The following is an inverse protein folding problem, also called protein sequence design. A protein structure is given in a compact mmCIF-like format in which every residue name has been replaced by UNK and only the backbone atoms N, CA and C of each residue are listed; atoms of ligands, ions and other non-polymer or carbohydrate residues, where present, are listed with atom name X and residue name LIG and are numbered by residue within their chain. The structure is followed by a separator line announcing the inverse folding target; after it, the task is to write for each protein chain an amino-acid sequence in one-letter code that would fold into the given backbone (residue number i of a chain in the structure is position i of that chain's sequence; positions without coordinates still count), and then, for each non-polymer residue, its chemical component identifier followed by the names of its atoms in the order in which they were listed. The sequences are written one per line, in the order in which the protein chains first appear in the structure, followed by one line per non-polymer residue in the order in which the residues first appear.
data_IF_430049749408
#
_entry.id   IF_430049749408
#
_cell.length_a   1.000
_cell.length_b   1.000
_cell.length_c   1.000
_cell.angle_alpha   90.00
_cell.angle_beta   90.00
_cell.angle_gamma   90.00
#
_symmetry.space_group_name_H-M   'P 1'
#
loop_
_entity.id
_entity.type
_entity.pdbx_description
1 polymer ?
#
# COMPACT_ATOMS: atom_id res chain seq x y z
N UNK A 1 -13.37 -7.72 -9.21
CA UNK A 1 -13.12 -6.36 -9.27
C UNK A 1 -12.34 -6.47 -11.16
N UNK A 2 -13.35 -5.46 -12.03
CA UNK A 2 -12.83 -5.76 -13.85
C UNK A 2 -12.43 -4.32 -13.62
N UNK A 3 -11.31 -4.60 -14.06
CA UNK A 3 -10.20 -3.87 -14.37
C UNK A 3 -10.90 -3.40 -16.02
N UNK A 4 -11.80 -2.12 -16.11
CA UNK A 4 -11.70 -1.52 -17.50
C UNK A 4 -10.69 -1.16 -18.28
N UNK A 5 -9.80 -1.74 -19.01
CA UNK A 5 -8.65 -1.07 -19.94
C UNK A 5 -10.00 -0.21 -20.82
N UNK A 6 -9.35 0.78 -20.30
CA UNK A 6 -10.41 1.87 -21.38
C UNK A 6 -9.02 1.62 -23.28
N UNK A 7 -9.89 1.07 -23.63
CA UNK A 7 -9.31 0.46 -25.71
C UNK A 7 -9.11 2.33 -26.18
N UNK A 8 -10.01 3.34 -25.50
CA UNK A 8 -9.74 4.73 -25.98
C UNK A 8 -7.89 5.18 -25.73
N UNK A 9 -7.46 4.52 -24.60
CA UNK A 9 -5.82 4.57 -25.42
C UNK A 9 -4.89 3.49 -25.59
N UNK A 10 -4.19 3.76 -27.46
CA UNK A 10 -3.73 2.51 -27.91
C UNK A 10 -2.42 2.09 -26.86
N UNK A 11 -2.40 1.97 -25.47
CA UNK A 11 -1.43 1.89 -24.89
C UNK A 11 -1.56 0.69 -24.27
N UNK A 12 -2.27 -0.54 -24.76
CA UNK A 12 -2.62 -2.12 -24.61
C UNK A 12 -3.32 -2.38 -25.85
N UNK A 13 -3.01 -3.65 -26.02
CA UNK A 13 -3.46 -4.36 -27.48
C UNK A 13 -4.11 -5.70 -26.57
N UNK A 14 -5.14 -6.24 -27.48
CA UNK A 14 -5.63 -7.62 -27.19
C UNK A 14 -4.39 -8.62 -27.38
N UNK A 15 -3.86 -9.85 -26.89
CA UNK A 15 -3.03 -10.77 -26.87
C UNK A 15 -3.50 -11.88 -28.50
N UNK A 16 -2.72 -11.58 -29.71
CA UNK A 16 -3.93 -12.70 -30.89
C UNK A 16 -3.80 -14.09 -30.33
N UNK A 17 -3.77 -14.25 -29.16
CA UNK A 17 -3.62 -16.15 -28.40
C UNK A 17 -4.97 -16.98 -28.36
N UNK A 18 -5.04 -17.74 -28.55
CA UNK A 18 -6.48 -18.99 -28.63
C UNK A 18 -6.46 -18.58 -27.07
N UNK A 19 -7.95 -17.97 -27.10
CA UNK A 19 -8.94 -18.42 -25.50
C UNK A 19 -8.89 -19.58 -25.59
N UNK A 20 -7.90 -20.02 -24.30
CA UNK A 20 -8.21 -20.83 -23.26
C UNK A 20 -8.35 -20.21 -22.29
N UNK A 21 -9.82 -21.12 -22.20
CA UNK A 21 -10.82 -20.57 -20.80
C UNK A 21 -11.39 -19.28 -20.39
N UNK A 22 -11.32 -18.65 -21.49
CA UNK A 22 -12.20 -16.95 -21.35
C UNK A 22 -11.85 -16.06 -20.86
N UNK A 23 -10.54 -15.91 -20.17
CA UNK A 23 -9.89 -14.67 -19.97
C UNK A 23 -9.55 -14.08 -21.36
N UNK A 24 -9.37 -12.67 -21.02
CA UNK A 24 -9.03 -11.56 -22.04
C UNK A 24 -7.54 -11.50 -21.47
N UNK A 25 -6.20 -11.96 -22.68
CA UNK A 25 -5.17 -11.53 -22.14
C UNK A 25 -4.73 -10.39 -22.62
N UNK A 26 -4.07 -9.52 -22.75
CA UNK A 26 -3.25 -8.02 -22.87
C UNK A 26 -2.06 -7.87 -23.10
N UNK A 27 -1.55 -6.95 -23.74
CA UNK A 27 0.15 -6.90 -23.83
C UNK A 27 -0.07 -5.11 -24.33
N UNK A 28 1.07 -4.74 -23.65
CA UNK A 28 1.60 -3.51 -23.55
C UNK A 28 2.04 -2.85 -25.40
N UNK A 29 1.34 -2.13 -26.39
CA UNK A 29 2.01 -1.45 -27.09
C UNK A 29 3.00 -0.58 -26.72
N UNK A 30 3.96 0.04 -27.90
CA UNK A 30 5.18 0.57 -28.09
C UNK A 30 4.87 2.05 -27.20
N UNK A 31 3.73 2.23 -27.53
CA UNK A 31 3.23 3.71 -27.19
C UNK A 31 2.59 3.51 -25.38
N UNK A 32 2.30 2.42 -25.30
CA UNK A 32 2.21 2.05 -23.92
C UNK A 32 3.39 2.41 -23.18
N UNK A 33 4.53 1.16 -23.26
CA UNK A 33 5.33 1.33 -22.86
C UNK A 33 6.17 2.60 -22.77
N UNK A 34 6.32 3.50 -23.99
CA UNK A 34 6.66 4.94 -23.96
C UNK A 34 5.98 6.01 -22.78
N UNK A 35 4.78 5.34 -22.44
CA UNK A 35 3.64 6.16 -21.61
C UNK A 35 4.12 5.90 -20.12
N UNK A 36 4.02 4.59 -20.29
CA UNK A 36 5.03 3.91 -18.88
C UNK A 36 6.24 4.41 -18.33
N UNK A 37 7.20 4.56 -19.11
CA UNK A 37 8.63 4.91 -19.36
C UNK A 37 8.21 6.59 -18.47
N UNK A 38 7.90 7.60 -19.66
CA UNK A 38 7.24 8.80 -19.04
C UNK A 38 6.79 9.40 -17.68
N UNK A 39 5.95 8.47 -17.36
CA UNK A 39 5.46 8.03 -15.85
C UNK A 39 5.91 7.54 -14.33
N UNK A 40 6.99 6.70 -14.88
CA UNK A 40 8.23 5.88 -14.14
C UNK A 40 9.13 7.11 -14.17
N UNK A 41 9.70 8.19 -14.91
CA UNK A 41 10.44 9.53 -14.87
C UNK A 41 9.86 10.49 -13.89
N UNK A 42 8.39 10.88 -14.47
CA UNK A 42 7.54 11.88 -13.48
C UNK A 42 7.13 11.52 -12.33
N UNK A 43 7.09 10.10 -11.84
CA UNK A 43 6.10 10.03 -10.81
C UNK A 43 7.23 9.11 -9.48
N UNK A 44 8.35 8.06 -10.33
CA UNK A 44 9.11 7.22 -9.81
C UNK A 44 9.73 7.55 -8.21
N UNK A 45 10.28 9.42 -8.30
CA UNK A 45 10.44 9.45 -7.20
C UNK A 45 10.01 10.44 -6.49
N UNK A 46 8.34 10.71 -6.66
CA UNK A 46 7.60 11.58 -5.54
C UNK A 46 6.80 11.09 -4.93
N UNK A 47 7.64 11.66 -3.53
CA UNK A 47 6.42 10.92 -2.25
C UNK A 47 5.50 12.14 -2.14
N UNK A 48 4.11 11.78 -2.67
CA UNK A 48 2.85 12.16 -2.01
C UNK A 48 3.06 11.81 -0.32
N UNK A 49 2.35 12.39 0.17
CA UNK A 49 1.77 12.12 1.76
C UNK A 49 0.61 11.58 1.57
N UNK A 50 0.66 10.49 2.28
CA UNK A 50 -0.84 9.48 2.69
C UNK A 50 -1.53 10.48 3.30
N UNK A 51 -2.83 10.42 3.10
CA UNK A 51 -3.89 10.87 4.18
C UNK A 51 -4.36 10.13 4.98
N UNK A 52 -3.77 9.40 5.84
CA UNK A 52 -3.97 8.35 6.84
C UNK A 52 -5.45 9.34 8.19
N UNK A 53 -6.56 8.46 7.99
CA UNK A 53 -7.90 9.16 8.63
C UNK A 53 -6.92 9.35 9.94
N UNK A 54 -6.36 8.95 10.87
CA UNK A 54 -5.84 8.35 12.20
C UNK A 54 -5.00 9.75 12.59
N UNK A 55 -4.16 10.05 11.41
CA UNK A 55 -3.35 11.60 11.49
C UNK A 55 -4.52 12.65 11.53
N UNK A 56 -5.42 12.84 11.55
CA UNK A 56 -6.76 13.96 11.66
C UNK A 56 -7.16 13.79 12.53
N UNK A 57 -7.14 12.70 13.70
CA UNK A 57 -7.85 12.33 15.02
C UNK A 57 -6.80 12.67 15.79
N UNK A 58 -5.36 12.39 15.70
CA UNK A 58 -4.09 13.20 16.31
C UNK A 58 -4.33 14.63 16.19
N UNK A 59 -4.22 15.26 14.79
CA UNK A 59 -4.42 16.62 15.11
C UNK A 59 -5.36 17.26 15.99
N UNK A 60 -6.77 16.61 16.58
CA UNK A 60 -7.79 16.83 17.16
C UNK A 60 -7.62 16.06 18.44
N UNK A 61 -6.48 15.75 18.87
CA UNK A 61 -6.52 15.09 20.28
C UNK A 61 -7.36 15.65 21.31
N UNK A 62 -7.35 17.00 21.63
CA UNK A 62 -8.31 17.75 22.87
C UNK A 62 -9.69 17.55 22.65
N UNK A 63 -10.35 16.86 21.05
CA UNK A 63 -11.59 17.16 21.04
C UNK A 63 -11.97 15.26 21.16
N UNK A 64 -10.80 14.50 21.41
CA UNK A 64 -11.53 12.90 21.22
C UNK A 64 -11.86 12.52 22.70
N UNK A 65 -10.89 13.45 23.80
CA UNK A 65 -10.74 13.00 24.93
C UNK A 65 -9.46 11.75 25.19
N UNK A 66 -8.58 11.39 26.10
CA UNK A 66 -7.62 10.25 26.58
C UNK A 66 -8.39 9.05 25.88
N UNK A 67 -9.38 8.39 26.25
CA UNK A 67 -9.54 7.14 26.56
C UNK A 67 -10.24 6.74 24.96
N UNK A 68 -10.77 7.42 23.79
CA UNK A 68 -10.85 7.14 22.51
C UNK A 68 -9.78 7.38 21.91
N UNK A 69 -8.68 8.39 22.35
CA UNK A 69 -7.66 8.28 21.55
C UNK A 69 -6.92 7.54 21.86
N UNK A 70 -6.62 6.67 23.49
CA UNK A 70 -6.43 5.36 23.52
C UNK A 70 -6.65 4.22 22.61
N UNK A 71 -7.91 4.06 22.86
CA UNK A 71 -8.41 2.89 21.93
C UNK A 71 -8.31 3.00 19.94
N UNK A 72 -8.17 4.28 19.97
CA UNK A 72 -8.21 4.33 18.31
C UNK A 72 -6.71 3.49 18.12
N UNK A 73 -5.47 4.30 19.00
CA UNK A 73 -4.32 4.06 18.83
C UNK A 73 -4.11 2.23 18.86
N UNK A 74 -4.47 1.86 20.11
CA UNK A 74 -4.68 -0.08 20.18
C UNK A 74 -5.22 -0.03 19.04
N UNK A 75 -6.33 0.26 17.98
CA UNK A 75 -6.87 -0.31 16.70
C UNK A 75 -5.98 -0.03 15.93
N UNK A 76 -5.40 0.91 15.61
CA UNK A 76 -4.15 1.35 14.66
C UNK A 76 -3.07 0.02 15.02
N UNK A 77 -2.38 0.06 16.14
CA UNK A 77 -1.57 -1.41 16.42
C UNK A 77 -2.00 -2.54 15.80
N UNK A 78 -2.89 -3.11 16.28
CA UNK A 78 -3.75 -4.40 15.78
C UNK A 78 -3.79 -4.51 14.62
N UNK A 79 -4.30 -3.42 13.46
CA UNK A 79 -4.32 -3.13 12.27
C UNK A 79 -3.15 -3.48 11.52
N UNK A 80 -2.16 -2.52 11.88
CA UNK A 80 -0.90 -2.50 11.62
C UNK A 80 -0.37 -3.65 11.78
N UNK A 81 0.23 -4.14 12.73
CA UNK A 81 0.91 -5.66 12.91
C UNK A 81 -0.25 -7.01 12.07
N UNK A 82 -1.29 -6.80 11.80
CA UNK A 82 -1.81 -7.31 10.70
C UNK A 82 -1.54 -7.32 9.50
N UNK A 83 -1.33 -6.01 9.23
CA UNK A 83 -0.96 -6.14 7.53
C UNK A 83 0.70 -6.53 7.66
N UNK A 84 1.68 -6.34 8.85
CA UNK A 84 3.18 -7.03 8.64
C UNK A 84 3.33 -8.41 8.34
N UNK A 85 1.99 -9.16 9.22
CA UNK A 85 2.17 -10.65 8.92
C UNK A 85 1.34 -10.60 8.01
N UNK A 86 0.23 -10.40 7.56
CA UNK A 86 -0.04 -10.87 5.98
C UNK A 86 1.10 -10.89 5.01
N UNK A 87 2.19 -9.30 4.92
CA UNK A 87 3.27 -9.02 3.90
C UNK A 87 4.09 -10.14 4.57
N UNK A 88 4.50 -10.81 5.51
CA UNK A 88 5.28 -11.47 5.83
C UNK A 88 5.14 -13.17 5.72
N UNK A 89 3.50 -13.85 5.41
CA UNK A 89 3.40 -14.73 4.75
C UNK A 89 3.33 -14.38 3.14
N UNK A 90 2.52 -13.73 2.69
CA UNK A 90 3.25 -13.41 1.39
C UNK A 90 4.88 -13.65 0.45
N UNK A 91 5.67 -13.38 1.80
CA UNK A 91 6.94 -13.24 1.43
C UNK A 91 7.61 -14.75 1.74
N UNK A 92 6.37 -15.59 2.31
CA UNK A 92 7.20 -16.70 2.82
C UNK A 92 7.41 -17.60 1.65
N UNK A 93 6.34 -17.58 -0.23
CA UNK A 93 6.56 -17.84 -0.56
C UNK A 93 8.10 -17.19 -2.01
N UNK A 94 8.98 -16.46 -1.68
CA UNK A 94 9.51 -15.60 -2.68
C UNK A 94 9.87 -15.80 -3.85
N UNK A 95 9.96 -17.54 -4.08
CA UNK A 95 10.37 -17.79 -5.36
C UNK A 95 9.32 -17.30 -6.74
N UNK A 96 7.80 -17.27 -5.81
CA UNK A 96 6.97 -17.07 -6.92
C UNK A 96 6.73 -15.50 -7.34
N UNK A 97 7.31 -14.61 -7.04
CA UNK A 97 7.48 -13.25 -7.01
C UNK A 97 8.62 -12.30 -7.93
N UNK A 98 8.36 -11.56 -8.69
CA UNK A 98 9.03 -10.60 -9.06
C UNK A 98 9.97 -10.09 -8.20
N UNK A 99 11.21 -10.00 -8.22
CA UNK A 99 12.00 -9.28 -7.67
C UNK A 99 11.83 -7.84 -7.40
N UNK A 100 11.25 -6.93 -8.21
CA UNK A 100 10.78 -6.00 -7.72
C UNK A 100 9.44 -5.79 -6.38
N UNK A 101 8.68 -6.52 -6.78
CA UNK A 101 7.61 -6.91 -5.50
C UNK A 101 7.76 -7.27 -4.50
N UNK A 102 8.95 -8.16 -4.56
CA UNK A 102 9.73 -8.34 -2.77
C UNK A 102 10.21 -7.08 -2.63
N UNK A 103 11.06 -6.50 -3.17
CA UNK A 103 11.41 -5.28 -2.37
C UNK A 103 10.21 -3.94 -1.88
N UNK A 104 9.16 -3.77 -2.74
CA UNK A 104 8.31 -3.34 -2.41
C UNK A 104 7.10 -3.80 -1.66
N UNK A 105 7.21 -5.36 -0.80
CA UNK A 105 7.36 -5.65 0.10
C UNK A 105 7.63 -5.71 1.33
N UNK A 106 9.20 -5.50 1.43
CA UNK A 106 10.15 -5.59 2.18
C UNK A 106 10.19 -3.63 2.93
N UNK A 107 10.06 -2.85 1.61
CA UNK A 107 9.86 -1.67 2.21
C UNK A 107 8.54 -1.55 2.94
N UNK A 108 7.63 -1.92 2.62
CA UNK A 108 6.16 -2.16 3.00
C UNK A 108 6.27 -2.59 4.55
N UNK A 109 6.74 -3.70 5.10
CA UNK A 109 7.03 -4.18 6.33
C UNK A 109 7.78 -3.03 7.23
N UNK A 110 8.84 -2.42 6.46
CA UNK A 110 10.00 -1.49 7.33
C UNK A 110 9.28 -0.13 7.42
N UNK A 111 8.01 0.48 6.59
CA UNK A 111 7.45 1.46 7.16
C UNK A 111 6.39 1.30 7.89
N UNK A 112 5.93 -0.19 7.97
CA UNK A 112 4.43 -0.51 8.82
C UNK A 112 5.33 -0.98 10.63
N UNK A 113 6.43 -0.95 10.79
CA UNK A 113 7.44 -1.22 11.85
C UNK A 113 8.12 -0.04 12.68
N UNK A 114 7.94 0.76 11.51
CA UNK A 114 8.36 2.46 12.52
C UNK A 114 6.74 2.53 12.99
N UNK A 115 5.88 2.70 12.01
CA UNK A 115 4.75 2.85 12.67
C UNK A 115 4.15 2.12 14.08
N UNK A 116 4.71 0.98 14.09
CA UNK A 116 3.70 0.07 14.96
C UNK A 116 4.78 0.49 16.55
N UNK A 117 6.20 1.03 16.40
CA UNK A 117 6.67 1.43 17.38
C UNK A 117 6.16 3.32 17.92
N UNK A 118 6.21 3.89 16.95
CA UNK A 118 5.66 5.12 16.96
C UNK A 118 4.38 4.68 17.77
N UNK A 119 3.24 3.99 17.67
CA UNK A 119 2.13 4.13 18.20
C UNK A 119 2.17 3.59 19.61
N UNK A 120 3.13 2.24 19.88
CA UNK A 120 3.61 2.40 21.21
C UNK A 120 4.29 3.32 22.13
N UNK A 121 5.04 4.24 21.30
CA UNK A 121 5.17 5.38 22.24
C UNK A 121 4.14 6.22 22.23
N UNK A 122 3.52 6.55 21.75
CA UNK A 122 2.17 7.32 21.89
C UNK A 122 1.50 6.73 22.63
N UNK A 123 0.75 5.51 22.94
CA UNK A 123 -0.10 4.99 23.85
C UNK A 123 1.11 4.81 25.70
N UNK A 124 2.51 4.50 25.65
CA UNK A 124 2.82 4.97 26.48
C UNK A 124 2.57 6.40 26.89
N UNK A 125 3.05 7.50 26.52
CA UNK A 125 2.86 8.70 26.81
C UNK A 125 1.73 9.07 27.45
N UNK A 126 0.47 8.26 26.69
CA UNK A 126 -1.20 8.64 27.17
C UNK A 126 -1.32 7.78 28.56
N UNK A 127 -0.84 6.91 28.82
CA UNK A 127 -0.92 6.06 29.52
C UNK A 127 -0.08 6.81 31.18
N UNK A 128 1.02 6.87 30.46
CA UNK A 128 1.99 7.93 31.83
C UNK A 128 1.02 9.51 32.05
N UNK A 129 0.60 9.83 31.55
CA UNK A 129 -0.27 11.30 31.89
C UNK A 129 -1.42 11.03 33.26
N UNK A 130 -0.74 10.62 34.30
CA UNK A 130 -1.72 10.34 35.52
C UNK A 130 -1.39 11.10 36.69
#
# INVERSE_FOLDING_TARGET
MNFHITENKPTFERSGEIRIEGKNKYILTDLGITEFNRLMIKYGTKTDYVNISFYGAMLFEDEFGKEKMRELILVQIKQTEKKISLIEDALANRSTLIKGFVRMLENSISHHKVNVNWFYELLKKIDSEV
#
